data_IF_426542679314
#
_entry.id   IF_426542679314
#
_cell.length_a   1.000
_cell.length_b   1.000
_cell.length_c   1.000
_cell.angle_alpha   90.00
_cell.angle_beta   90.00
_cell.angle_gamma   90.00
#
_symmetry.space_group_name_H-M   'P 1'
#
loop_
_entity.id
_entity.type
_entity.pdbx_description
1 polymer ?
#
# COMPACT_ATOMS: atom_id res chain seq x y z
N UNK A 1 -5.57 12.56 4.71
CA UNK A 1 -5.49 11.32 3.16
C UNK A 1 -4.47 10.22 3.54
N UNK A 2 -4.76 9.22 3.22
CA UNK A 2 -4.20 8.07 3.79
C UNK A 2 -3.10 7.85 3.21
N UNK A 3 -2.68 8.52 1.69
CA UNK A 3 -1.52 8.95 1.54
C UNK A 3 -0.13 9.41 2.84
N UNK A 4 -0.71 10.10 3.20
CA UNK A 4 0.11 10.81 4.54
C UNK A 4 0.70 10.08 5.12
N UNK A 5 0.19 8.86 5.42
CA UNK A 5 0.23 7.53 6.47
C UNK A 5 1.50 6.93 6.32
N UNK A 6 1.78 6.12 4.78
CA UNK A 6 3.09 5.80 4.43
C UNK A 6 4.44 6.27 4.90
N UNK A 7 4.09 7.80 4.57
CA UNK A 7 5.38 8.55 4.35
C UNK A 7 5.66 8.79 6.09
N UNK A 8 4.95 9.08 6.79
CA UNK A 8 4.78 9.16 8.48
C UNK A 8 5.54 7.84 9.22
N UNK A 9 4.46 6.48 8.71
CA UNK A 9 5.18 5.20 9.13
C UNK A 9 6.69 4.94 8.83
N UNK A 10 7.25 5.32 7.11
CA UNK A 10 8.20 5.02 6.33
C UNK A 10 9.02 5.77 7.81
N UNK A 11 9.20 6.93 7.71
CA UNK A 11 9.94 7.76 9.02
C UNK A 11 9.97 7.54 9.78
N UNK A 12 8.99 7.24 10.84
CA UNK A 12 8.49 6.18 11.77
C UNK A 12 9.92 5.06 12.14
N UNK A 13 9.63 4.26 11.06
CA UNK A 13 10.89 2.93 11.00
C UNK A 13 12.23 3.39 10.66
N UNK A 14 12.42 4.51 9.67
CA UNK A 14 13.57 4.97 9.90
C UNK A 14 14.48 5.05 10.87
N UNK A 15 13.38 5.74 12.08
CA UNK A 15 13.79 6.05 13.51
C UNK A 15 14.33 5.20 14.35
N UNK A 16 12.93 4.17 13.77
CA UNK A 16 13.33 2.92 14.71
C UNK A 16 14.93 2.15 14.47
N UNK A 17 14.77 2.13 13.10
CA UNK A 17 16.23 1.48 12.84
C UNK A 17 17.44 2.21 13.07
N UNK A 18 17.28 3.42 13.08
CA UNK A 18 18.51 4.25 13.74
C UNK A 18 18.65 3.80 15.08
N UNK A 19 17.61 4.03 15.95
CA UNK A 19 17.99 3.11 17.17
C UNK A 19 18.55 1.76 17.57
N UNK A 20 17.81 1.08 17.03
CA UNK A 20 18.74 -0.59 17.01
C UNK A 20 19.85 -0.58 16.26
N UNK A 21 20.06 0.31 14.94
CA UNK A 21 21.43 0.63 14.53
C UNK A 21 22.28 0.95 15.72
N UNK A 22 22.32 1.75 16.57
CA UNK A 22 23.00 2.68 17.41
C UNK A 22 22.91 1.93 18.96
N UNK A 23 22.20 0.90 19.64
CA UNK A 23 22.35 0.04 20.20
C UNK A 23 22.98 -1.22 20.08
N UNK A 24 23.00 -1.95 18.41
CA UNK A 24 24.61 -2.56 18.19
C UNK A 24 25.81 -2.32 18.69
N UNK A 25 26.16 -0.62 17.86
CA UNK A 25 27.45 -0.20 18.25
C UNK A 25 27.86 0.15 19.40
N UNK A 26 26.89 0.44 20.49
CA UNK A 26 27.11 0.48 21.78
C UNK A 26 28.05 -0.81 22.83
N UNK A 27 27.38 -1.86 22.14
CA UNK A 27 27.58 -3.65 22.91
C UNK A 27 28.82 -4.40 22.25
N UNK A 28 29.40 -3.79 21.27
CA UNK A 28 30.15 -4.34 20.39
C UNK A 28 31.69 -4.41 20.79
N UNK A 29 32.21 -5.46 21.37
CA UNK A 29 33.81 -5.67 21.53
C UNK A 29 33.82 -6.87 20.39
N UNK A 30 34.58 -7.16 19.14
CA UNK A 30 34.15 -7.87 17.63
C UNK A 30 35.53 -8.60 17.40
N UNK A 31 35.94 -9.74 17.53
CA UNK A 31 36.55 -10.23 16.46
C UNK A 31 36.16 -10.60 15.35
N UNK A 32 36.70 -9.85 13.92
CA UNK A 32 36.60 -10.02 13.07
C UNK A 32 36.89 -11.13 11.95
N UNK A 33 36.11 -11.72 10.98
CA UNK A 33 36.89 -12.40 9.93
C UNK A 33 36.23 -12.11 8.34
N UNK A 34 36.83 -11.91 7.77
CA UNK A 34 37.30 -11.64 6.35
C UNK A 34 37.71 -12.49 5.07
N UNK A 35 36.64 -12.35 3.72
CA UNK A 35 37.19 -13.05 2.58
C UNK A 35 37.71 -14.65 2.89
N UNK A 36 36.46 -15.12 3.46
CA UNK A 36 36.57 -16.40 3.70
C UNK A 36 35.36 -16.97 2.92
N UNK A 37 35.34 -18.32 2.24
CA UNK A 37 34.97 -19.03 1.24
C UNK A 37 34.62 -20.26 2.12
N UNK A 38 33.11 -20.04 2.25
CA UNK A 38 32.51 -21.18 3.04
C UNK A 38 31.45 -22.07 1.61
N UNK A 39 32.88 -23.38 1.07
CA UNK A 39 32.11 -24.06 0.27
C UNK A 39 32.51 -25.34 0.14
N UNK A 40 31.53 -26.23 1.30
CA UNK A 40 31.88 -27.63 1.47
C UNK A 40 30.57 -28.04 1.49
N UNK A 41 30.08 -28.86 0.97
CA UNK A 41 28.81 -30.29 1.54
C UNK A 41 28.92 -29.98 2.99
N UNK A 42 29.06 -29.57 3.55
CA UNK A 42 29.29 -29.65 5.34
C UNK A 42 28.46 -29.14 5.96
N UNK A 43 27.12 -29.99 6.33
CA UNK A 43 26.45 -29.59 7.55
C UNK A 43 27.57 -29.24 8.86
N UNK A 44 27.16 -28.36 8.92
CA UNK A 44 27.31 -27.16 9.72
C UNK A 44 26.47 -26.86 11.21
N UNK A 45 26.73 -27.88 11.82
CA UNK A 45 25.69 -28.75 13.27
C UNK A 45 26.29 -27.61 14.60
N UNK A 46 25.17 -27.47 15.53
CA UNK A 46 25.67 -27.19 16.90
C UNK A 46 26.60 -26.00 16.95
N UNK A 47 26.66 -25.05 16.23
CA UNK A 47 28.02 -24.00 16.33
C UNK A 47 27.24 -22.71 16.58
N UNK A 48 28.17 -22.25 17.55
CA UNK A 48 27.76 -20.70 18.00
C UNK A 48 28.47 -19.46 17.41
N UNK A 49 28.12 -18.55 16.19
CA UNK A 49 29.04 -17.30 15.49
C UNK A 49 28.79 -16.25 16.39
N UNK A 50 29.27 -15.35 16.99
CA UNK A 50 29.65 -14.53 17.78
C UNK A 50 31.00 -13.45 17.24
N UNK A 51 31.25 -13.76 15.98
CA UNK A 51 32.02 -12.79 14.93
C UNK A 51 31.75 -11.89 13.79
N UNK A 52 32.02 -10.99 13.46
CA UNK A 52 31.17 -9.97 12.51
C UNK A 52 32.22 -10.39 11.30
N UNK A 53 31.72 -10.61 10.31
CA UNK A 53 32.07 -11.14 8.85
C UNK A 53 32.10 -10.28 7.91
N UNK A 54 32.91 -9.96 6.91
CA UNK A 54 33.14 -8.94 5.92
C UNK A 54 33.69 -9.53 4.89
N UNK A 55 32.46 -9.34 3.62
CA UNK A 55 33.17 -10.13 2.56
C UNK A 55 33.58 -11.23 2.23
N UNK A 56 32.77 -11.93 2.63
CA UNK A 56 33.07 -13.67 3.43
C UNK A 56 31.42 -14.72 2.17
N UNK A 57 32.29 -15.35 1.46
CA UNK A 57 31.07 -16.44 0.56
C UNK A 57 30.80 -17.46 0.77
N UNK A 58 28.89 -18.06 1.14
CA UNK A 58 28.84 -18.88 1.77
C UNK A 58 28.23 -19.49 0.33
N UNK A 59 28.49 -20.65 0.24
CA UNK A 59 27.77 -21.51 -1.66
C UNK A 59 27.61 -23.17 -0.76
N UNK A 60 26.11 -23.28 -1.40
CA UNK A 60 26.34 -24.98 -1.33
C UNK A 60 26.07 -25.59 -0.17
N UNK A 61 25.91 -24.75 0.77
CA UNK A 61 26.08 -25.05 2.60
C UNK A 61 24.39 -25.36 3.33
N UNK A 62 24.37 -26.56 3.77
CA UNK A 62 23.33 -26.34 5.30
C UNK A 62 23.39 -25.76 5.86
N UNK A 63 23.47 -25.19 6.89
CA UNK A 63 23.22 -24.88 8.35
C UNK A 63 22.23 -25.62 9.23
N UNK A 64 22.21 -26.39 10.35
CA UNK A 64 21.34 -26.79 11.04
C UNK A 64 21.66 -26.24 12.45
N UNK A 65 20.43 -26.34 13.41
CA UNK A 65 20.54 -25.26 14.07
C UNK A 65 21.34 -25.00 15.23
N UNK A 66 22.37 -23.73 14.04
CA UNK A 66 23.24 -23.13 14.17
C UNK A 66 22.72 -21.83 14.84
N UNK A 67 23.70 -21.20 15.73
CA UNK A 67 23.08 -20.28 16.23
C UNK A 67 23.80 -18.76 16.15
N UNK A 68 23.37 -17.69 15.41
CA UNK A 68 24.29 -16.35 15.32
C UNK A 68 23.36 -15.52 16.62
N UNK A 69 24.42 -14.72 17.07
CA UNK A 69 24.69 -13.86 18.67
C UNK A 69 24.96 -12.62 17.74
N UNK A 70 24.60 -11.65 17.84
CA UNK A 70 25.45 -10.47 17.90
C UNK A 70 26.13 -10.40 16.39
N UNK A 71 26.02 -10.93 15.20
CA UNK A 71 26.68 -11.09 14.51
C UNK A 71 26.18 -10.24 13.04
N UNK A 72 27.14 -9.38 13.06
CA UNK A 72 27.18 -8.94 11.66
C UNK A 72 27.57 -9.11 10.19
N UNK A 73 27.00 -9.12 9.01
CA UNK A 73 27.43 -9.63 7.51
C UNK A 73 27.63 -8.31 7.14
N UNK A 74 29.18 -8.39 6.36
CA UNK A 74 29.05 -6.84 5.44
C UNK A 74 29.32 -7.17 3.97
N UNK A 75 29.20 -7.01 3.03
CA UNK A 75 29.17 -7.57 1.42
C UNK A 75 29.29 -9.01 1.49
N UNK A 76 28.65 -9.63 2.43
CA UNK A 76 28.68 -11.58 1.97
C UNK A 76 27.54 -11.70 1.46
N UNK A 77 27.87 -12.93 0.84
CA UNK A 77 27.36 -13.45 -0.66
C UNK A 77 26.69 -14.86 -0.02
N UNK A 78 25.41 -14.90 -0.02
CA UNK A 78 24.63 -16.47 0.27
C UNK A 78 24.32 -16.83 -0.74
N UNK A 79 24.40 -18.49 -1.52
CA UNK A 79 24.28 -18.97 -2.78
C UNK A 79 23.75 -20.48 -2.72
N UNK A 80 22.43 -20.89 -2.69
CA UNK A 80 22.07 -21.73 -2.42
C UNK A 80 22.83 -22.36 -1.36
N UNK A 81 21.90 -21.41 -0.12
CA UNK A 81 22.13 -21.91 1.26
C UNK A 81 20.66 -22.14 1.86
N UNK A 82 21.11 -23.04 2.88
CA UNK A 82 19.29 -23.67 3.40
C UNK A 82 20.10 -23.87 4.98
N UNK A 83 19.06 -22.60 5.40
CA UNK A 83 19.15 -22.74 7.24
C UNK A 83 17.62 -23.29 7.73
N UNK A 84 18.73 -24.11 8.43
CA UNK A 84 17.32 -25.45 9.37
C UNK A 84 17.56 -25.10 10.73
N UNK A 85 16.43 -24.52 11.69
CA UNK A 85 16.31 -24.77 12.65
C UNK A 85 17.37 -23.91 13.32
N UNK A 86 17.54 -22.83 12.39
CA UNK A 86 18.69 -21.58 13.19
C UNK A 86 18.37 -20.40 14.15
N UNK A 87 18.86 -20.14 14.83
CA UNK A 87 18.53 -19.19 16.01
C UNK A 87 19.38 -17.86 15.45
N UNK A 88 18.53 -16.48 14.97
CA UNK A 88 19.44 -15.65 15.19
C UNK A 88 18.79 -14.76 15.63
N UNK A 89 18.55 -14.69 17.19
CA UNK A 89 17.86 -13.74 17.94
C UNK A 89 17.71 -15.44 19.40
N UNK A 90 19.00 -14.58 20.76
CA UNK A 90 18.82 -15.09 21.38
C UNK A 90 18.28 -14.76 22.98
N UNK A 91 17.84 -13.75 22.45
CA UNK A 91 16.62 -13.33 23.58
C UNK A 91 17.02 -12.23 24.51
N UNK A 92 18.25 -11.99 24.47
CA UNK A 92 19.08 -10.86 25.28
C UNK A 92 19.73 -9.54 24.67
N UNK A 93 18.91 -9.13 23.79
CA UNK A 93 18.57 -7.85 22.55
C UNK A 93 20.03 -8.01 21.49
N UNK A 94 20.49 -9.29 21.24
CA UNK A 94 21.27 -9.82 20.00
C UNK A 94 20.31 -9.07 18.88
N UNK A 95 21.14 -8.49 17.87
CA UNK A 95 20.62 -8.19 16.42
C UNK A 95 21.16 -8.44 15.98
N UNK A 96 21.01 -9.22 14.66
CA UNK A 96 21.69 -9.50 13.59
C UNK A 96 21.44 -8.82 12.65
N UNK A 97 22.32 -8.28 11.83
CA UNK A 97 22.56 -7.40 11.08
C UNK A 97 23.16 -7.64 9.53
N UNK A 98 22.39 -7.99 8.33
CA UNK A 98 23.18 -8.00 7.06
C UNK A 98 22.96 -6.74 6.49
N UNK A 99 24.12 -6.20 6.29
CA UNK A 99 24.32 -5.11 5.53
C UNK A 99 25.15 -5.04 4.68
N UNK A 100 25.41 -3.44 3.80
CA UNK A 100 26.50 -3.73 2.91
C UNK A 100 26.45 -4.42 1.33
N UNK A 101 25.29 -4.41 1.15
CA UNK A 101 25.42 -5.27 -0.38
C UNK A 101 25.38 -6.78 -0.55
N UNK A 102 24.98 -6.94 1.02
CA UNK A 102 24.61 -8.34 0.90
C UNK A 102 23.65 -8.99 -0.23
N UNK A 103 24.51 -10.56 -0.62
CA UNK A 103 23.57 -11.08 -1.47
C UNK A 103 23.06 -12.91 -0.54
N UNK A 104 21.54 -12.59 -1.45
CA UNK A 104 21.08 -14.05 -0.97
C UNK A 104 20.78 -14.43 -2.15
N UNK A 105 20.85 -15.64 -2.88
CA UNK A 105 20.48 -15.96 -3.98
C UNK A 105 20.09 -17.73 -3.49
N UNK A 106 18.98 -17.93 -4.03
CA UNK A 106 18.42 -19.54 -4.02
C UNK A 106 18.76 -19.92 -2.22
N UNK A 107 18.33 -19.09 -1.25
CA UNK A 107 17.99 -19.43 0.05
C UNK A 107 17.02 -20.03 0.90
N UNK A 108 17.00 -20.67 1.62
CA UNK A 108 15.64 -21.10 2.24
C UNK A 108 16.67 -20.88 3.80
N UNK A 109 15.58 -20.26 4.56
CA UNK A 109 14.79 -20.54 6.01
C UNK A 109 14.07 -21.25 6.77
N UNK A 110 14.11 -22.26 6.79
CA UNK A 110 13.34 -23.19 7.68
C UNK A 110 12.97 -23.39 9.23
N UNK A 111 12.05 -23.15 9.94
CA UNK A 111 12.12 -23.08 10.93
C UNK A 111 13.15 -22.13 12.15
N UNK A 112 13.47 -21.17 11.06
CA UNK A 112 14.41 -20.25 12.00
C UNK A 112 13.98 -19.11 13.07
N UNK A 113 14.91 -18.88 13.83
CA UNK A 113 13.80 -17.22 14.85
C UNK A 113 15.21 -16.54 13.93
N UNK A 114 14.20 -15.64 13.24
CA UNK A 114 14.64 -14.65 12.90
C UNK A 114 13.78 -13.14 13.06
N UNK A 115 13.75 -13.20 14.50
CA UNK A 115 13.37 -12.49 14.97
C UNK A 115 14.31 -10.70 15.40
N UNK A 116 14.00 -9.77 15.13
CA UNK A 116 14.18 -8.38 14.76
C UNK A 116 15.52 -8.48 14.05
N UNK A 117 15.63 -9.44 13.08
CA UNK A 117 16.90 -9.19 12.17
C UNK A 117 16.95 -8.46 10.91
N UNK A 118 17.96 -7.76 11.01
CA UNK A 118 17.83 -6.11 9.99
C UNK A 118 18.49 -6.47 8.66
N UNK A 119 17.93 -6.62 7.41
CA UNK A 119 18.37 -6.25 6.42
C UNK A 119 18.61 -5.11 6.26
N UNK A 120 19.60 -5.03 5.43
CA UNK A 120 20.12 -3.08 5.00
C UNK A 120 21.06 -2.65 3.80
N UNK A 121 20.54 -2.45 2.50
CA UNK A 121 21.05 -2.34 1.32
C UNK A 121 21.52 -4.09 1.25
N UNK A 122 20.31 -4.83 1.04
CA UNK A 122 20.92 -6.02 0.46
C UNK A 122 20.14 -6.51 -1.00
N UNK A 123 20.63 -7.62 -1.35
CA UNK A 123 19.85 -8.25 -2.29
C UNK A 123 19.24 -9.53 -2.17
N UNK A 124 18.47 -9.89 -2.31
CA UNK A 124 17.68 -11.00 -1.85
C UNK A 124 16.86 -11.56 -2.99
N UNK A 125 17.12 -12.81 -3.81
CA UNK A 125 16.30 -13.52 -5.31
C UNK A 125 16.46 -14.52 -5.04
N UNK A 126 15.33 -15.44 -4.98
CA UNK A 126 14.59 -16.53 -5.08
C UNK A 126 14.61 -17.11 -3.66
N UNK A 127 14.67 -16.53 -2.78
CA UNK A 127 14.60 -16.96 -1.03
C UNK A 127 13.20 -17.25 -0.48
N UNK A 128 13.12 -18.59 0.27
CA UNK A 128 11.65 -18.75 0.87
C UNK A 128 11.93 -18.83 2.75
N UNK A 129 11.54 -18.26 2.97
CA UNK A 129 11.17 -18.40 4.32
C UNK A 129 9.51 -19.37 4.66
N UNK A 130 9.97 -20.23 5.45
CA UNK A 130 8.97 -21.30 5.94
C UNK A 130 9.44 -21.51 7.21
N UNK A 131 7.43 -21.59 8.08
CA UNK A 131 7.65 -21.70 9.28
C UNK A 131 8.78 -21.13 10.30
N UNK A 132 9.22 -19.87 9.49
CA UNK A 132 10.08 -19.20 10.46
C UNK A 132 9.23 -18.35 11.39
N UNK A 133 10.16 -17.14 12.07
CA UNK A 133 9.71 -16.07 12.81
C UNK A 133 10.06 -14.92 12.52
N UNK A 134 9.89 -14.47 11.93
CA UNK A 134 10.13 -13.22 11.33
C UNK A 134 9.32 -11.79 11.86
N UNK A 135 9.29 -12.23 13.12
CA UNK A 135 8.96 -11.05 13.92
C UNK A 135 9.83 -10.08 14.71
N UNK A 136 9.25 -8.35 14.07
CA UNK A 136 9.97 -7.45 13.94
C UNK A 136 11.45 -7.29 13.06
N UNK A 137 11.22 -7.80 12.15
CA UNK A 137 12.48 -7.50 11.26
C UNK A 137 12.12 -7.01 10.30
N UNK A 138 13.39 -6.16 9.91
CA UNK A 138 13.35 -4.56 9.19
C UNK A 138 14.17 -4.98 7.62
N UNK A 139 13.54 -4.71 6.61
CA UNK A 139 13.86 -4.81 5.11
C UNK A 139 14.39 -3.32 4.73
N UNK A 140 15.52 -2.75 4.56
CA UNK A 140 15.31 -1.04 4.16
C UNK A 140 16.56 -1.13 2.92
N UNK A 141 16.33 -0.28 1.86
CA UNK A 141 17.05 -0.28 1.38
C UNK A 141 17.60 -1.34 0.05
N UNK A 142 16.92 -2.36 -0.43
CA UNK A 142 16.76 -4.00 0.24
C UNK A 142 16.21 -3.86 -2.00
N UNK A 143 16.86 -4.65 -2.67
CA UNK A 143 15.94 -5.38 -3.74
C UNK A 143 15.58 -6.87 -3.22
N UNK A 144 14.30 -7.22 -3.26
CA UNK A 144 13.42 -8.23 -3.53
C UNK A 144 12.80 -9.03 -4.72
N UNK A 145 13.39 -10.24 -4.96
CA UNK A 145 12.68 -10.74 -6.12
C UNK A 145 12.62 -12.21 -6.19
N UNK A 146 11.46 -12.79 -5.89
CA UNK A 146 11.04 -13.97 -6.15
C UNK A 146 10.77 -14.76 -4.72
N UNK A 147 10.65 -14.13 -3.61
CA UNK A 147 10.51 -13.63 -2.08
C UNK A 147 8.92 -14.77 -2.28
N UNK A 148 9.08 -16.17 -1.01
CA UNK A 148 7.94 -16.95 -0.68
C UNK A 148 8.63 -16.80 0.62
N UNK A 149 7.18 -16.71 1.26
CA UNK A 149 6.67 -17.56 2.63
C UNK A 149 5.91 -18.25 2.68
N UNK A 150 5.99 -18.97 4.05
CA UNK A 150 4.57 -20.35 4.01
C UNK A 150 4.72 -20.52 5.68
N UNK A 151 3.54 -20.06 5.54
CA UNK A 151 3.44 -19.96 7.74
C UNK A 151 4.06 -19.12 9.02
N UNK A 152 4.73 -18.49 7.78
CA UNK A 152 5.53 -17.70 8.89
C UNK A 152 4.85 -16.74 10.13
N UNK A 153 5.25 -16.80 11.19
CA UNK A 153 4.93 -15.14 12.09
C UNK A 153 6.06 -14.43 11.53
N UNK A 154 5.08 -13.34 10.68
CA UNK A 154 5.57 -11.80 9.84
C UNK A 154 4.57 -10.42 10.70
N UNK A 155 4.18 -10.55 12.45
CA UNK A 155 3.71 -9.93 12.88
C UNK A 155 5.19 -8.67 13.10
N UNK A 156 4.68 -7.50 12.50
CA UNK A 156 5.40 -6.68 13.28
C UNK A 156 6.51 -6.18 11.75
N UNK A 157 6.73 -6.82 10.83
CA UNK A 157 7.49 -7.22 9.50
C UNK A 157 7.59 -6.38 8.89
N UNK A 158 8.47 -5.53 8.47
CA UNK A 158 8.85 -4.04 7.79
C UNK A 158 9.47 -4.06 7.18
N UNK A 159 9.22 -3.83 5.26
CA UNK A 159 10.06 -3.23 4.17
C UNK A 159 9.89 -1.97 3.99
N UNK A 160 11.04 -1.26 3.84
CA UNK A 160 10.78 0.00 3.12
C UNK A 160 12.02 0.48 2.59
N UNK A 161 12.07 1.73 1.52
CA UNK A 161 12.80 1.96 0.73
C UNK A 161 12.86 1.18 -0.33
N UNK A 162 12.43 -0.03 -0.41
CA UNK A 162 13.09 -1.34 -1.14
C UNK A 162 12.49 -1.79 -2.69
N UNK A 163 13.00 -2.27 -3.49
CA UNK A 163 12.74 -2.80 -4.74
C UNK A 163 11.59 -3.98 -4.41
N UNK A 164 10.44 -4.07 -4.88
CA UNK A 164 9.92 -5.19 -4.49
C UNK A 164 9.65 -5.98 -6.19
N UNK A 165 10.21 -6.76 -6.64
CA UNK A 165 9.85 -7.55 -7.85
C UNK A 165 8.79 -8.45 -7.82
N UNK A 166 8.71 -9.38 -6.95
CA UNK A 166 7.52 -10.46 -6.19
C UNK A 166 7.95 -10.79 -5.08
N UNK A 167 6.39 -11.14 -4.55
CA UNK A 167 6.60 -11.35 -3.15
C UNK A 167 5.28 -12.48 -3.31
N UNK A 168 5.43 -13.67 -2.77
CA UNK A 168 4.30 -14.68 -2.85
C UNK A 168 4.05 -15.44 -1.63
N UNK A 169 2.55 -15.71 -0.93
CA UNK A 169 2.73 -16.69 0.72
C UNK A 169 2.20 -18.01 -0.41
N UNK A 170 2.22 -18.77 -0.13
CA UNK A 170 2.09 -20.51 0.06
C UNK A 170 1.31 -20.89 1.20
N UNK A 171 0.93 -20.74 1.75
CA UNK A 171 0.22 -20.59 2.90
C UNK A 171 -0.11 -22.13 2.65
N UNK A 172 -0.04 -23.35 3.70
CA UNK A 172 -0.98 -24.41 4.06
C UNK A 172 -2.34 -23.96 5.19
N UNK A 173 -1.63 -23.29 6.24
CA UNK A 173 -2.24 -22.18 7.57
C UNK A 173 -2.34 -21.26 7.45
N UNK A 174 -1.57 -20.38 7.92
CA UNK A 174 -1.54 -18.74 7.38
C UNK A 174 -0.21 -18.24 7.91
N UNK A 175 0.04 -17.11 7.46
CA UNK A 175 1.57 -16.32 7.81
C UNK A 175 0.81 -15.25 8.54
N UNK A 176 1.32 -15.00 9.44
CA UNK A 176 0.85 -14.41 10.20
C UNK A 176 0.96 -12.40 10.50
N UNK A 177 0.05 -11.91 10.25
CA UNK A 177 0.48 -10.04 10.03
C UNK A 177 -0.61 -9.40 11.68
N UNK A 178 0.22 -8.69 12.02
CA UNK A 178 -0.62 -7.50 12.97
C UNK A 178 -0.62 -6.16 12.55
N UNK A 179 -1.12 -5.11 12.98
CA UNK A 179 -1.18 -3.70 12.51
C UNK A 179 0.34 -2.63 12.54
N UNK A 180 1.12 -3.63 12.97
CA UNK A 180 2.61 -3.07 12.85
C UNK A 180 3.31 -3.39 11.75
N UNK A 181 3.43 -4.49 11.23
CA UNK A 181 3.15 -5.13 9.80
C UNK A 181 3.07 -4.03 8.80
N UNK A 182 4.44 -3.69 7.80
CA UNK A 182 4.50 -2.95 7.13
C UNK A 182 5.47 -3.00 5.70
N UNK A 183 4.70 -3.01 4.72
CA UNK A 183 5.09 -3.36 3.19
C UNK A 183 4.98 -1.88 2.44
N UNK A 184 6.10 -0.93 2.43
CA UNK A 184 6.25 0.46 2.01
C UNK A 184 5.72 0.38 0.75
N UNK A 185 5.07 1.35 -0.33
CA UNK A 185 4.88 1.49 -1.35
C UNK A 185 6.15 1.44 -2.95
N UNK A 186 5.50 0.24 -3.66
CA UNK A 186 6.96 0.04 -4.50
C UNK A 186 7.18 0.82 -5.70
N UNK A 187 8.54 1.48 -5.35
CA UNK A 187 9.07 2.90 -6.12
C UNK A 187 9.70 1.98 -7.12
N UNK A 188 9.68 3.03 -7.79
CA UNK A 188 9.63 3.24 -9.57
C UNK A 188 10.88 3.35 -10.14
N UNK A 189 11.83 2.32 -10.74
CA UNK A 189 12.69 2.16 -11.84
C UNK A 189 12.75 2.19 -13.22
N UNK A 190 11.78 1.48 -13.59
CA UNK A 190 11.19 1.69 -15.07
C UNK A 190 9.70 0.90 -14.87
N UNK A 191 8.95 2.24 -15.75
CA UNK A 191 7.10 1.84 -16.25
C UNK A 191 7.04 1.20 -17.27
N UNK A 192 6.83 -0.02 -17.06
CA UNK A 192 6.10 -0.71 -18.26
C UNK A 192 4.68 -1.17 -17.67
N UNK A 193 4.03 -2.10 -19.31
CA UNK A 193 2.99 -2.65 -18.62
C UNK A 193 3.17 -3.57 -17.79
N UNK A 194 4.58 -4.41 -17.75
CA UNK A 194 4.19 -6.15 -17.63
C UNK A 194 4.80 -5.44 -15.53
N UNK A 195 5.17 -4.18 -15.71
CA UNK A 195 5.71 -3.65 -13.65
C UNK A 195 4.11 -3.47 -13.46
N UNK A 196 2.96 -2.91 -14.06
CA UNK A 196 2.10 -2.84 -13.43
C UNK A 196 1.94 -4.03 -12.84
N UNK A 197 1.12 -4.73 -13.86
CA UNK A 197 0.73 -6.38 -13.71
C UNK A 197 1.40 -7.13 -11.81
N UNK A 198 3.05 -7.05 -12.50
CA UNK A 198 3.67 -7.55 -10.84
C UNK A 198 3.41 -7.26 -10.23
N UNK A 199 3.26 -5.69 -9.95
CA UNK A 199 3.04 -5.03 -8.58
C UNK A 199 1.48 -4.69 -8.02
N UNK A 200 0.78 -4.92 -9.01
CA UNK A 200 -0.74 -5.24 -9.07
C UNK A 200 -0.69 -6.65 -7.76
N UNK A 201 -0.06 -8.14 -8.40
CA UNK A 201 -0.07 -8.95 -7.96
C UNK A 201 0.71 -9.10 -6.87
N UNK A 202 1.38 -8.29 -6.36
CA UNK A 202 2.21 -8.15 -5.21
C UNK A 202 1.22 -7.82 -4.18
N UNK A 203 0.57 -6.18 -4.41
CA UNK A 203 0.15 -5.48 -3.55
C UNK A 203 -1.32 -6.63 -2.87
N UNK A 204 -2.01 -7.46 -4.09
CA UNK A 204 -3.01 -8.32 -3.93
C UNK A 204 -2.69 -9.83 -2.88
N UNK A 205 -1.44 -10.15 -2.71
CA UNK A 205 -0.88 -10.72 -2.46
C UNK A 205 -0.91 -10.42 -0.76
N UNK A 206 -0.05 -9.68 -0.68
CA UNK A 206 -0.33 -8.59 0.84
C UNK A 206 -1.52 -8.36 1.57
N UNK A 207 -2.52 -8.53 0.31
CA UNK A 207 -4.04 -7.42 0.75
C UNK A 207 -4.93 -9.11 1.22
N UNK A 208 -4.40 -10.16 0.93
CA UNK A 208 -5.02 -11.54 0.85
C UNK A 208 -4.72 -12.09 2.52
N UNK A 209 -3.68 -11.54 2.92
CA UNK A 209 -2.91 -12.10 3.90
C UNK A 209 -3.43 -11.02 4.98
N UNK A 210 -3.51 -9.95 5.01
CA UNK A 210 -4.28 -9.18 5.99
C UNK A 210 -5.37 -9.44 6.28
N UNK A 211 -6.40 -9.94 4.75
CA UNK A 211 -7.67 -10.33 5.07
C UNK A 211 -7.66 -11.76 5.98
N UNK A 212 -6.65 -12.72 5.72
CA UNK A 212 -6.89 -13.69 6.32
C UNK A 212 -6.52 -13.58 7.77
N UNK A 213 -5.94 -12.21 8.22
CA UNK A 213 -5.15 -12.22 9.42
C UNK A 213 -6.37 -10.83 9.82
N UNK A 214 -8.10 -10.90 9.48
CA UNK A 214 -8.95 -10.06 9.58
C UNK A 214 -8.56 -8.39 9.70
N UNK A 215 -7.76 -7.69 9.07
CA UNK A 215 -6.73 -6.58 9.51
C UNK A 215 -7.57 -6.31 8.57
N UNK A 216 -8.74 -5.51 8.41
CA UNK A 216 -9.69 -5.31 6.80
C UNK A 216 -9.27 -3.90 6.26
N UNK A 217 -8.80 -2.79 7.46
CA UNK A 217 -8.15 -1.35 7.41
C UNK A 217 -6.75 -1.50 6.31
N UNK A 218 -6.15 -2.61 6.78
CA UNK A 218 -4.44 -2.38 6.08
C UNK A 218 -5.16 -3.26 5.05
N UNK A 219 -6.12 -4.28 4.81
CA UNK A 219 -6.25 -4.95 3.67
C UNK A 219 -6.72 -3.93 2.16
N UNK A 220 -7.78 -2.99 3.06
CA UNK A 220 -8.19 -2.48 1.71
C UNK A 220 -7.43 -1.18 1.36
N UNK A 221 -6.18 -0.80 2.10
CA UNK A 221 -5.23 0.17 1.34
C UNK A 221 -4.51 -0.45 0.38
N UNK A 222 -3.95 -2.23 1.07
CA UNK A 222 -3.31 -2.89 -0.39
C UNK A 222 -4.19 -3.16 -1.85
N UNK A 223 -5.27 -3.33 -1.53
CA UNK A 223 -6.31 -3.64 -2.25
C UNK A 223 -6.60 -2.35 -3.11
N UNK A 224 -6.50 -1.25 -3.02
CA UNK A 224 -6.89 0.45 -3.29
C UNK A 224 -5.61 0.24 -4.13
N UNK A 225 -3.94 -0.32 -3.72
CA UNK A 225 -3.11 0.58 -4.30
C UNK A 225 -2.91 -0.75 -5.62
N UNK A 226 -3.49 -1.96 -5.41
CA UNK A 226 -3.41 -3.07 -6.50
C UNK A 226 -4.65 -2.59 -7.31
N UNK A 227 -5.21 -2.08 -7.90
CA UNK A 227 -6.73 -1.36 -8.37
C UNK A 227 -6.07 -0.50 -9.23
N UNK A 228 -5.06 0.79 -8.53
CA UNK A 228 -4.54 1.70 -9.14
C UNK A 228 -3.46 1.33 -10.16
N UNK A 229 -2.83 0.19 -9.91
CA UNK A 229 -1.60 -0.22 -11.02
C UNK A 229 -2.46 -1.10 -11.93
N UNK A 230 -3.43 -1.89 -11.44
CA UNK A 230 -4.34 -2.93 -12.73
C UNK A 230 -4.96 -1.56 -13.76
N UNK A 231 -5.45 -0.62 -13.03
CA UNK A 231 -6.21 0.81 -13.84
C UNK A 231 -4.91 1.19 -14.82
N UNK A 232 -3.68 1.76 -14.54
CA UNK A 232 -2.72 1.94 -15.32
C UNK A 232 -2.17 0.95 -16.18
N UNK A 233 -2.40 -0.34 -16.15
CA UNK A 233 -2.42 -1.26 -17.48
C UNK A 233 -3.58 -1.04 -18.61
N UNK A 234 -4.77 -0.83 -18.36
CA UNK A 234 -5.76 -0.91 -18.74
C UNK A 234 -5.84 0.02 -19.90
N UNK A 235 -6.42 -0.12 -20.85
CA UNK A 235 -6.55 0.89 -22.26
C UNK A 235 -7.63 0.92 -22.79
N UNK A 236 -7.79 1.80 -23.58
CA UNK A 236 -9.10 1.90 -23.92
C UNK A 236 -10.57 2.49 -22.88
N UNK A 237 -11.99 1.74 -23.25
CA UNK A 237 -12.89 1.59 -22.60
C UNK A 237 -12.82 1.16 -20.79
N UNK A 238 -12.14 -0.17 -21.30
CA UNK A 238 -11.48 -0.75 -19.78
C UNK A 238 -11.26 0.62 -18.70
N UNK A 239 -9.83 0.95 -19.03
CA UNK A 239 -9.32 2.50 -18.25
C UNK A 239 -10.63 3.20 -17.84
N UNK A 240 -11.32 3.65 -18.78
CA UNK A 240 -12.39 5.00 -18.67
C UNK A 240 -13.47 4.59 -17.15
N UNK A 241 -13.83 3.27 -17.59
CA UNK A 241 -14.57 2.37 -16.86
C UNK A 241 -14.23 2.33 -15.30
N UNK A 242 -13.10 1.59 -15.30
CA UNK A 242 -12.18 1.48 -14.23
C UNK A 242 -11.65 3.20 -13.54
N UNK A 243 -11.63 4.24 -14.24
CA UNK A 243 -11.71 5.68 -13.82
C UNK A 243 -12.80 6.20 -13.34
N UNK A 244 -14.19 6.02 -13.99
CA UNK A 244 -15.29 6.12 -13.27
C UNK A 244 -15.39 5.38 -11.86
N UNK A 245 -15.37 4.51 -12.11
CA UNK A 245 -15.36 3.56 -10.51
C UNK A 245 -13.98 4.29 -9.55
N UNK A 246 -13.30 4.94 -9.95
CA UNK A 246 -12.20 5.38 -8.83
C UNK A 246 -12.41 6.42 -8.82
N UNK A 247 -13.24 7.46 -9.36
CA UNK A 247 -13.38 8.76 -9.18
C UNK A 247 -15.00 8.73 -8.18
N UNK A 248 -15.85 7.74 -8.51
CA UNK A 248 -17.21 7.69 -7.63
C UNK A 248 -17.25 6.81 -6.41
N UNK A 249 -15.68 6.20 -6.05
CA UNK A 249 -15.81 6.13 -4.53
C UNK A 249 -14.81 5.15 -4.32
N UNK A 250 -13.70 5.63 -4.73
CA UNK A 250 -12.20 4.94 -4.75
C UNK A 250 -11.56 3.75 -5.50
N UNK A 251 -12.55 2.77 -5.50
CA UNK A 251 -13.03 1.56 -5.66
C UNK A 251 -13.62 0.64 -4.71
N UNK A 252 -14.07 1.58 -3.91
CA UNK A 252 -15.24 1.03 -2.61
C UNK A 252 -14.06 1.32 -1.38
N UNK A 253 -13.34 1.53 -1.35
CA UNK A 253 -12.55 1.61 -0.20
C UNK A 253 -12.32 3.14 0.34
N UNK A 254 -12.71 4.39 -0.62
CA UNK A 254 -12.96 5.69 -0.29
C UNK A 254 -14.11 6.42 0.08
N UNK A 255 -15.04 6.14 0.89
CA UNK A 255 -16.16 7.00 0.73
C UNK A 255 -16.22 8.66 0.79
N UNK A 256 -14.96 8.98 1.10
CA UNK A 256 -14.72 10.55 1.00
C UNK A 256 -14.92 11.06 -0.60
N UNK A 257 -14.44 9.88 -1.46
CA UNK A 257 -14.26 10.22 -2.77
C UNK A 257 -15.80 10.29 -3.16
N UNK A 258 -17.07 9.57 -2.87
CA UNK A 258 -18.31 9.91 -3.43
C UNK A 258 -18.67 10.96 -2.69
N UNK A 259 -18.83 11.47 -1.80
CA UNK A 259 -18.85 12.94 -1.44
C UNK A 259 -18.17 14.15 -2.06
N UNK A 260 -17.13 13.66 -2.40
CA UNK A 260 -16.55 14.67 -3.19
C UNK A 260 -16.73 14.65 -4.51
N UNK A 261 -17.27 13.78 -5.19
CA UNK A 261 -17.73 13.44 -6.63
C UNK A 261 -19.67 14.04 -6.57
N UNK A 262 -20.19 14.27 -5.20
CA UNK A 262 -21.82 14.39 -5.12
C UNK A 262 -21.25 16.24 -4.83
N UNK A 263 -20.76 16.45 -4.44
CA UNK A 263 -20.47 18.24 -4.64
C UNK A 263 -19.96 18.70 -5.65
N UNK A 264 -19.06 17.99 -6.56
CA UNK A 264 -18.69 18.05 -7.71
C UNK A 264 -19.92 18.68 -8.86
N UNK A 265 -20.69 17.39 -8.61
CA UNK A 265 -22.49 17.09 -9.45
C UNK A 265 -23.43 18.15 -9.11
N UNK A 266 -23.11 18.44 -7.93
CA UNK A 266 -23.75 19.67 -7.76
C UNK A 266 -23.45 21.16 -8.02
N UNK A 267 -21.98 21.55 -7.89
CA UNK A 267 -21.56 22.79 -8.38
C UNK A 267 -21.57 22.89 -10.16
N UNK A 268 -21.66 21.43 -10.98
CA UNK A 268 -21.69 21.56 -12.35
C UNK A 268 -23.09 21.45 -12.86
N UNK A 269 -24.44 20.92 -12.14
CA UNK A 269 -25.66 21.38 -12.23
C UNK A 269 -25.80 22.53 -11.88
N UNK A 270 -25.58 22.93 -11.00
CA UNK A 270 -26.19 24.58 -10.43
C UNK A 270 -25.49 26.15 -11.56
N UNK A 271 -24.61 25.21 -12.01
CA UNK A 271 -23.81 26.22 -13.28
C UNK A 271 -24.62 26.28 -14.71
N UNK A 272 -25.07 25.14 -15.09
CA UNK A 272 -25.78 24.56 -15.78
C UNK A 272 -27.15 24.89 -15.61
N UNK A 273 -28.04 25.15 -14.57
CA UNK A 273 -29.08 25.53 -14.60
C UNK A 273 -29.08 26.84 -15.10
N UNK A 274 -28.47 27.73 -14.34
CA UNK A 274 -27.90 29.57 -14.34
C UNK A 274 -28.31 29.71 -16.26
N UNK A 275 -27.70 28.78 -17.13
CA UNK A 275 -27.58 28.91 -18.69
C UNK A 275 -29.19 28.11 -19.19
N UNK A 276 -30.04 27.48 -18.50
CA UNK A 276 -30.91 26.50 -19.06
C UNK A 276 -32.11 27.13 -18.72
N UNK A 277 -32.40 27.69 -17.62
CA UNK A 277 -33.37 28.17 -17.04
C UNK A 277 -34.06 27.64 -15.78
N UNK A 278 -33.85 28.52 -14.80
CA UNK A 278 -34.84 28.68 -13.52
C UNK A 278 -36.37 29.52 -12.94
N UNK A 279 -37.24 29.32 -13.27
CA UNK A 279 -38.21 30.08 -12.59
C UNK A 279 -38.16 30.38 -10.70
N UNK A 280 -37.95 31.33 -10.35
CA UNK A 280 -38.30 32.04 -8.92
C UNK A 280 -39.03 32.62 -8.18
N UNK A 281 -40.34 32.25 -8.25
CA UNK A 281 -41.48 33.13 -8.31
C UNK A 281 -42.06 33.81 -9.14
N UNK A 282 -41.80 33.67 -10.57
CA UNK A 282 -41.85 34.65 -11.75
C UNK A 282 -40.56 35.13 -12.28
N UNK A 283 -39.71 35.26 -11.26
CA UNK A 283 -38.11 35.43 -11.98
C UNK A 283 -37.33 34.45 -12.40
N UNK A 284 -36.76 35.01 -13.61
CA UNK A 284 -36.54 33.78 -14.57
C UNK A 284 -34.75 33.82 -15.04
N UNK A 285 -34.24 32.90 -14.01
CA UNK A 285 -32.48 33.09 -14.38
C UNK A 285 -32.48 32.17 -15.26
N UNK A 286 -31.85 32.39 -16.52
CA UNK A 286 -31.74 32.42 -18.20
C UNK A 286 -30.70 33.25 -18.78
N UNK A 287 -29.39 33.14 -18.25
CA UNK A 287 -28.32 33.45 -19.30
C UNK A 287 -28.06 32.63 -20.86
N UNK A 288 -27.86 33.54 -21.53
CA UNK A 288 -27.73 33.53 -22.96
C UNK A 288 -26.02 33.15 -23.11
N UNK A 289 -25.59 32.90 -24.16
CA UNK A 289 -24.02 32.83 -24.59
C UNK A 289 -23.59 34.53 -24.50
N UNK A 290 -24.31 35.43 -24.71
CA UNK A 290 -24.03 36.58 -25.03
C UNK A 290 -24.12 37.34 -23.30
N UNK A 291 -24.13 36.65 -22.41
CA UNK A 291 -23.86 36.76 -21.38
C UNK A 291 -22.35 37.01 -21.10
N UNK A 292 -21.88 36.18 -21.52
CA UNK A 292 -20.21 35.93 -21.33
C UNK A 292 -19.56 36.94 -21.90
N UNK A 293 -20.26 38.22 -22.82
CA UNK A 293 -19.59 39.27 -23.15
C UNK A 293 -19.75 40.58 -22.53
N UNK A 294 -20.77 40.30 -21.80
CA UNK A 294 -21.14 41.60 -21.28
C UNK A 294 -21.03 41.42 -19.23
N UNK A 295 -20.92 40.25 -18.91
CA UNK A 295 -20.83 40.13 -17.22
C UNK A 295 -21.73 40.81 -17.00
N UNK A 296 -22.80 41.15 -16.04
CA UNK A 296 -23.62 41.66 -15.15
C UNK A 296 -22.96 41.02 -13.74
N UNK A 297 -22.18 41.93 -12.90
CA UNK A 297 -21.85 41.47 -11.55
C UNK A 297 -22.81 41.25 -10.56
N UNK A 298 -23.79 42.25 -10.59
CA UNK A 298 -24.44 42.62 -9.67
C UNK A 298 -25.54 41.71 -8.77
N UNK A 299 -25.96 40.45 -10.02
CA UNK A 299 -26.48 39.31 -9.54
C UNK A 299 -26.34 38.11 -9.71
N UNK A 300 -24.70 37.68 -10.57
CA UNK A 300 -24.05 36.80 -10.48
C UNK A 300 -24.63 35.69 -10.00
N UNK A 301 -23.69 35.92 -8.24
CA UNK A 301 -23.31 35.39 -7.13
C UNK A 301 -24.85 34.69 -6.43
N UNK A 302 -25.80 35.74 -6.53
CA UNK A 302 -27.07 35.01 -6.11
C UNK A 302 -28.05 34.25 -6.58
N UNK A 303 -27.94 34.95 -8.02
CA UNK A 303 -28.11 34.07 -8.94
C UNK A 303 -27.44 32.18 -8.97
N UNK A 304 -26.28 31.88 -8.72
CA UNK A 304 -25.60 30.91 -8.26
C UNK A 304 -25.94 29.99 -7.66
N UNK A 305 -26.08 31.07 -6.47
CA UNK A 305 -26.88 30.65 -4.85
C UNK A 305 -28.16 29.84 -5.34
N UNK A 306 -28.72 30.52 -5.69
CA UNK A 306 -30.24 29.71 -6.00
C UNK A 306 -30.44 28.83 -7.21
N UNK A 307 -29.36 28.54 -7.83
CA UNK A 307 -29.09 27.64 -9.08
C UNK A 307 -28.56 26.56 -8.04
N UNK A 308 -27.76 26.80 -7.08
CA UNK A 308 -26.92 25.85 -5.96
C UNK A 308 -27.92 25.40 -5.16
N UNK A 309 -28.76 26.26 -4.84
CA UNK A 309 -30.04 25.37 -3.90
C UNK A 309 -31.21 24.65 -4.45
N UNK A 310 -31.88 24.91 -5.55
CA UNK A 310 -32.31 23.64 -6.25
C UNK A 310 -31.26 22.80 -6.88
N UNK A 311 -30.27 22.44 -7.27
CA UNK A 311 -29.36 21.65 -7.31
C UNK A 311 -29.33 20.34 -6.12
N UNK A 312 -28.91 21.19 -5.06
CA UNK A 312 -29.15 20.58 -3.64
C UNK A 312 -30.43 19.64 -3.51
N UNK A 313 -31.76 20.66 -3.33
CA UNK A 313 -32.55 19.87 -3.76
C UNK A 313 -33.15 18.82 -4.07
N UNK A 314 -33.15 18.90 -5.37
CA UNK A 314 -33.20 18.14 -6.32
C UNK A 314 -31.96 16.92 -6.43
N UNK A 315 -31.07 17.08 -6.08
CA UNK A 315 -30.09 15.84 -5.98
C UNK A 315 -30.48 15.29 -4.57
N UNK A 316 -30.49 15.75 -3.36
CA UNK A 316 -31.39 14.99 -2.49
C UNK A 316 -32.86 14.59 -3.16
N UNK A 317 -33.62 14.76 -3.97
CA UNK A 317 -35.27 14.28 -4.15
C UNK A 317 -35.75 14.89 -3.35
N UNK A 318 -35.70 16.00 -2.80
CA UNK A 318 -36.49 16.67 -1.39
C UNK A 318 -37.69 17.36 -2.19
N UNK A 319 -37.28 18.16 -3.51
CA UNK A 319 -38.34 19.17 -4.25
C UNK A 319 -38.97 19.84 -3.58
N UNK A 320 -38.55 20.96 -2.83
CA UNK A 320 -39.44 21.81 -2.12
C UNK A 320 -40.62 22.15 -2.93
N UNK A 321 -40.42 22.49 -4.65
CA UNK A 321 -41.25 23.29 -5.34
C UNK A 321 -41.44 25.26 -4.96
N UNK A 322 -40.42 25.14 -4.82
CA UNK A 322 -40.00 27.01 -4.19
C UNK A 322 -39.55 27.71 -5.51
N UNK A 323 -38.92 26.43 -6.06
CA UNK A 323 -38.05 26.76 -7.74
C UNK A 323 -38.20 25.73 -8.57
N UNK A 324 -39.03 26.06 -9.80
CA UNK A 324 -38.78 25.13 -10.54
C UNK A 324 -37.90 25.22 -11.69
N UNK A 325 -37.63 24.52 -12.16
CA UNK A 325 -36.52 23.60 -12.98
C UNK A 325 -37.88 24.05 -14.84
N UNK A 326 -37.64 25.02 -16.09
CA UNK A 326 -38.35 25.44 -17.03
C UNK A 326 -37.32 25.14 -17.95
N UNK A 327 -38.26 24.73 -19.48
CA UNK A 327 -37.46 24.07 -20.77
C UNK A 327 -36.50 23.38 -20.25
N UNK A 328 -35.34 22.82 -20.76
CA UNK A 328 -34.53 21.76 -20.82
C UNK A 328 -33.63 21.21 -19.40
N UNK A 329 -33.76 22.69 -18.67
CA UNK A 329 -33.63 22.41 -16.77
C UNK A 329 -34.32 20.76 -16.59
N UNK A 330 -36.02 20.60 -16.96
CA UNK A 330 -36.85 19.78 -16.92
C UNK A 330 -36.52 18.05 -16.89
N UNK A 331 -35.70 18.11 -18.03
CA UNK A 331 -34.99 16.91 -18.42
C UNK A 331 -34.14 16.82 -17.32
N UNK A 332 -32.89 17.54 -17.55
CA UNK A 332 -31.76 17.96 -16.43
C UNK A 332 -32.09 17.51 -15.23
N UNK A 333 -33.10 18.48 -14.36
CA UNK A 333 -33.63 17.86 -12.98
C UNK A 333 -33.87 15.79 -12.78
N UNK A 334 -34.14 15.67 -13.25
CA UNK A 334 -34.43 14.34 -13.81
C UNK A 334 -33.61 13.24 -13.34
N UNK A 335 -32.48 14.04 -14.24
CA UNK A 335 -30.99 12.95 -14.45
C UNK A 335 -30.29 13.42 -12.93
N UNK A 336 -30.13 14.34 -12.76
CA UNK A 336 -29.95 14.95 -11.52
C UNK A 336 -30.17 14.07 -10.17
N UNK A 337 -31.74 14.17 -9.94
CA UNK A 337 -32.12 12.96 -9.32
C UNK A 337 -31.65 11.87 -9.13
N UNK A 338 -31.78 11.21 -10.47
CA UNK A 338 -31.04 9.89 -10.20
C UNK A 338 -29.74 9.90 -10.03
N UNK A 339 -29.12 10.59 -10.27
CA UNK A 339 -27.15 10.89 -9.73
C UNK A 339 -27.32 10.82 -8.74
N UNK A 340 -28.24 11.68 -7.93
CA UNK A 340 -28.04 11.91 -6.58
C UNK A 340 -28.64 10.72 -5.42
N UNK A 341 -29.63 10.44 -5.70
CA UNK A 341 -29.98 8.98 -5.16
C UNK A 341 -28.92 7.82 -5.24
N UNK A 342 -28.14 7.81 -5.95
CA UNK A 342 -27.39 6.72 -6.41
C UNK A 342 -25.94 7.34 -5.87
N UNK A 343 -25.64 8.43 -6.07
CA UNK A 343 -24.60 8.58 -5.00
C UNK A 343 -24.83 8.60 -3.48
N UNK A 344 -25.62 8.65 -2.95
CA UNK A 344 -26.32 8.59 -1.58
C UNK A 344 -26.03 7.31 -1.12
N UNK A 345 -27.00 6.49 -2.50
CA UNK A 345 -26.56 4.92 -2.72
C UNK A 345 -25.50 4.36 -1.71
N UNK A 346 -24.14 4.86 -3.10
CA UNK A 346 -23.03 4.65 -3.16
C UNK A 346 -22.09 5.32 -2.06
N UNK A 347 -22.17 6.38 -1.42
CA UNK A 347 -21.76 6.32 -0.02
C UNK A 347 -22.37 5.58 0.76
N UNK A 348 -23.01 5.51 1.35
CA UNK A 348 -23.36 4.35 2.56
C UNK A 348 -23.64 2.94 2.38
N UNK A 349 -23.56 2.74 0.79
CA UNK A 349 -22.50 0.75 1.02
C UNK A 349 -21.25 1.04 1.05
N UNK A 350 -20.05 2.07 0.75
CA UNK A 350 -18.69 2.30 0.63
C UNK A 350 -18.67 2.37 2.26
N UNK A 351 -19.23 3.81 3.13
CA UNK A 351 -19.43 3.79 3.96
C UNK A 351 -19.27 2.42 5.19
N UNK A 352 -20.70 1.69 4.86
CA UNK A 352 -21.11 0.78 5.37
C UNK A 352 -20.04 -0.49 5.76
N UNK A 353 -19.69 -0.73 4.18
CA UNK A 353 -18.16 -1.48 4.04
C UNK A 353 -17.46 -1.42 4.86
N UNK A 354 -16.73 -0.12 5.14
CA UNK A 354 -15.66 0.67 5.66
C UNK A 354 -15.79 0.21 7.05
N UNK A 355 -16.51 0.14 8.16
CA UNK A 355 -17.06 -0.34 8.88
C UNK A 355 -17.61 -1.44 9.51
N UNK A 356 -18.05 -2.29 8.68
CA UNK A 356 -18.57 -3.72 8.77
C UNK A 356 -17.87 -4.55 8.83
N UNK A 357 -16.45 -4.50 7.65
CA UNK A 357 -15.51 -5.12 7.12
C UNK A 357 -14.32 -4.86 8.45
#
# INVERSE_FOLDING_TARGET
MILDNFEKTREKIDLELKQRLNRKNINNQIYKKKNEIFDKDIYINECILEMDLYECIFQNTKFINYNFKNVTFFNCIFKNIEFDSCKFNDGKDSIIIFENNCQFINCTFRNCDLKKVIFKNVSMKNSDFILSDMRDVIINMSYLESIYFKDCDCRSFKVINSVIGNIEFKDEFITKFNENTFIDKIDINKVDSSFYERTSIVYKNIEAIYEANRLFDNAGEYYYLSKCMEQKKLKGIDKLKSYIFWILCGYGERPTYALITSIEILLIFAIIYMFLGLDIGGNIINYNIDFIIKLPIDNLALDFFHSLYFSIVTFTAVGYGDITPIGYSIILSSIEMVLGVTMIGVWTAVLARKITR
#
